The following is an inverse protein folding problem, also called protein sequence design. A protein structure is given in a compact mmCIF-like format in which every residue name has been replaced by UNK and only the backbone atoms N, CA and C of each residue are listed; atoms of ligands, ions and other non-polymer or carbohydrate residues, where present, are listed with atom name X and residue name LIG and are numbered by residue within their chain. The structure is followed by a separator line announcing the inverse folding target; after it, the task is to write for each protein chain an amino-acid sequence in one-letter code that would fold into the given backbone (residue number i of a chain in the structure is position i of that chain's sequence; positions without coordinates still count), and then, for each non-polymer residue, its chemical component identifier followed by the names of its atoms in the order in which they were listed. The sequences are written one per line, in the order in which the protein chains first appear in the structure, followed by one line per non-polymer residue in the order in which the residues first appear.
data_IF_504519881297
#
_entry.id   IF_504519881297
#
_cell.length_a   1.000
_cell.length_b   1.000
_cell.length_c   1.000
_cell.angle_alpha   90.00
_cell.angle_beta   90.00
_cell.angle_gamma   90.00
#
_symmetry.space_group_name_H-M   'P 1'
#
loop_
_entity.id
_entity.type
_entity.pdbx_description
1 polymer ?
#
# COMPACT_ATOMS: atom_id res chain seq x y z
N UNK A 1 1.52 -13.50 5.19
CA UNK A 1 2.64 -12.52 6.43
C UNK A 1 1.70 -12.76 8.50
N UNK A 2 0.53 -12.46 8.30
CA UNK A 2 0.24 -12.25 9.78
C UNK A 2 0.46 -13.87 10.48
N UNK A 3 0.50 -15.10 9.79
CA UNK A 3 0.69 -16.58 10.45
C UNK A 3 2.31 -16.71 11.02
N UNK A 4 3.07 -16.13 9.98
CA UNK A 4 4.85 -16.57 10.44
C UNK A 4 5.60 -15.62 11.17
N UNK A 5 5.28 -15.96 12.12
CA UNK A 5 6.33 -14.91 13.88
C UNK A 5 7.34 -15.04 12.94
N UNK A 6 8.16 -15.13 12.55
CA UNK A 6 9.49 -14.75 12.40
C UNK A 6 9.57 -13.69 10.87
N UNK A 7 8.58 -14.05 9.73
CA UNK A 7 8.84 -13.35 8.07
C UNK A 7 7.91 -12.10 8.91
N UNK A 8 6.49 -12.06 9.86
CA UNK A 8 5.72 -11.07 9.99
C UNK A 8 5.79 -10.62 11.07
N UNK A 9 6.84 -10.46 11.61
CA UNK A 9 8.21 -9.59 12.88
C UNK A 9 7.24 -7.87 12.67
N UNK A 10 8.20 -7.71 11.64
CA UNK A 10 8.21 -5.96 11.10
C UNK A 10 7.04 -6.21 10.28
N UNK A 11 5.65 -6.75 9.96
CA UNK A 11 4.80 -6.36 9.77
C UNK A 11 3.56 -5.80 10.80
N UNK A 12 4.02 -6.74 11.86
CA UNK A 12 3.01 -6.86 12.66
C UNK A 12 3.51 -5.55 13.60
N UNK A 13 4.81 -4.97 13.35
CA UNK A 13 5.18 -3.70 14.45
C UNK A 13 4.75 -2.90 13.39
N UNK A 14 4.63 -2.49 12.41
CA UNK A 14 4.22 -1.76 11.63
C UNK A 14 2.54 -1.26 11.84
N UNK A 15 2.24 -3.02 12.14
CA UNK A 15 0.58 -3.26 12.35
C UNK A 15 0.30 -1.82 13.58
N UNK A 16 0.91 -2.30 14.69
CA UNK A 16 1.34 -2.01 16.09
C UNK A 16 1.73 -0.74 16.28
N UNK A 17 2.15 -0.06 15.47
CA UNK A 17 2.48 1.19 15.54
C UNK A 17 1.68 2.36 14.33
N UNK A 18 1.22 1.76 13.34
CA UNK A 18 0.63 2.57 12.20
C UNK A 18 0.94 3.64 11.62
N UNK A 19 2.07 3.59 11.58
CA UNK A 19 3.02 4.11 11.37
C UNK A 19 3.81 3.61 9.44
N UNK A 20 3.52 4.03 8.50
CA UNK A 20 4.47 3.57 7.56
C UNK A 20 5.79 4.19 7.66
N UNK A 21 6.80 3.54 6.32
CA UNK A 21 8.55 3.67 6.88
C UNK A 21 9.25 4.59 5.67
N UNK A 22 8.16 5.30 5.57
CA UNK A 22 8.43 6.63 4.45
C UNK A 22 8.25 6.46 2.88
N UNK A 23 8.02 6.97 2.05
CA UNK A 23 7.55 6.68 0.72
C UNK A 23 8.91 5.70 0.09
N UNK A 24 10.00 6.59 0.12
CA UNK A 24 11.51 6.07 -0.55
C UNK A 24 11.82 4.69 -0.31
N UNK A 25 11.71 4.27 1.37
CA UNK A 25 12.01 3.13 2.15
C UNK A 25 11.12 2.23 1.28
N UNK A 26 9.95 2.26 0.91
CA UNK A 26 8.55 1.54 0.68
C UNK A 26 9.49 1.29 -0.69
N UNK A 27 9.37 2.01 -1.71
CA UNK A 27 9.80 2.02 -3.11
C UNK A 27 10.66 0.89 -3.08
N UNK A 28 11.85 1.05 -2.22
CA UNK A 28 12.85 0.17 -2.48
C UNK A 28 12.38 -0.29 -2.23
N UNK A 29 12.01 -1.11 -1.30
CA UNK A 29 11.82 -2.61 -0.74
C UNK A 29 10.66 -3.75 -1.89
N UNK A 30 9.50 -2.17 -2.37
CA UNK A 30 9.13 -2.74 -3.42
C UNK A 30 9.84 -3.10 -4.87
N UNK A 31 10.47 -2.45 -5.01
CA UNK A 31 11.46 -2.35 -5.86
C UNK A 31 12.15 -3.58 -5.59
N UNK A 32 13.46 -3.92 -4.69
CA UNK A 32 13.90 -5.34 -4.63
C UNK A 32 13.02 -6.32 -3.94
N UNK A 33 11.85 -6.34 -3.81
CA UNK A 33 11.07 -7.66 -3.76
C UNK A 33 10.76 -8.37 -5.49
N UNK A 34 10.85 -7.33 -6.53
CA UNK A 34 10.10 -7.63 -7.39
C UNK A 34 11.25 -7.81 -8.79
N UNK A 35 12.11 -7.35 -8.16
CA UNK A 35 13.91 -7.63 -8.84
C UNK A 35 14.15 -8.50 -9.89
N UNK A 36 13.40 -10.15 -8.99
CA UNK A 36 13.84 -11.29 -9.68
C UNK A 36 13.03 -11.31 -11.00
N UNK A 37 10.81 -11.32 -10.96
CA UNK A 37 10.62 -10.95 -11.62
C UNK A 37 10.69 -9.91 -13.26
N UNK A 38 11.43 -8.60 -12.50
CA UNK A 38 11.86 -7.55 -13.04
C UNK A 38 12.77 -8.26 -14.26
N UNK A 39 14.14 -8.83 -13.90
CA UNK A 39 14.95 -9.80 -14.74
C UNK A 39 14.68 -10.92 -15.59
N UNK A 40 13.38 -11.52 -14.72
CA UNK A 40 13.28 -13.60 -15.84
C UNK A 40 12.35 -12.57 -16.82
N UNK A 41 11.94 -11.35 -17.24
CA UNK A 41 10.98 -11.07 -18.29
C UNK A 41 11.60 -10.75 -19.50
N UNK A 42 13.21 -10.22 -19.04
CA UNK A 42 13.82 -10.09 -20.35
C UNK A 42 14.56 -11.45 -20.79
N UNK A 43 14.04 -12.69 -20.46
CA UNK A 43 14.50 -13.59 -20.57
C UNK A 43 13.76 -14.27 -22.32
N UNK A 44 12.08 -13.26 -21.76
CA UNK A 44 11.13 -13.86 -23.02
C UNK A 44 11.23 -12.82 -24.16
N UNK A 45 11.75 -11.25 -23.94
CA UNK A 45 12.04 -10.66 -24.78
C UNK A 45 12.29 -9.42 -24.41
N UNK A 46 13.21 -8.33 -25.04
CA UNK A 46 13.46 -7.02 -24.82
C UNK A 46 12.41 -6.22 -24.59
N UNK A 47 11.10 -5.89 -25.22
CA UNK A 47 10.00 -5.74 -25.60
C UNK A 47 9.43 -5.77 -24.25
N UNK A 48 9.03 -7.20 -24.25
CA UNK A 48 8.13 -7.72 -22.71
C UNK A 48 8.93 -7.27 -21.33
N UNK A 49 9.98 -7.61 -21.37
CA UNK A 49 11.28 -7.28 -20.11
C UNK A 49 11.49 -5.45 -20.02
N UNK A 50 11.37 -4.46 -20.64
CA UNK A 50 11.24 -3.21 -20.40
C UNK A 50 10.11 -2.72 -20.09
N UNK A 51 8.91 -3.34 -20.63
CA UNK A 51 7.86 -2.74 -20.27
C UNK A 51 7.23 -3.81 -19.25
N UNK A 52 7.56 -4.61 -18.28
CA UNK A 52 7.93 -5.06 -17.10
C UNK A 52 8.25 -4.33 -16.43
N UNK A 53 9.79 -3.77 -16.68
CA UNK A 53 10.06 -3.13 -15.51
C UNK A 53 9.60 -1.89 -15.75
N UNK A 54 9.30 -0.82 -16.40
CA UNK A 54 8.59 0.61 -16.69
C UNK A 54 7.43 0.53 -15.35
N UNK A 55 6.60 -0.77 -16.13
CA UNK A 55 5.44 -0.65 -15.53
C UNK A 55 5.95 -1.09 -14.05
N UNK A 56 6.63 -1.86 -13.97
CA UNK A 56 6.90 -2.22 -11.82
C UNK A 56 7.68 -0.86 -11.37
N UNK A 57 8.22 -0.09 -12.06
CA UNK A 57 9.04 1.05 -10.81
C UNK A 57 7.76 1.70 -10.74
N UNK A 58 7.04 2.33 -12.21
CA UNK A 58 5.47 2.83 -11.99
C UNK A 58 4.66 2.81 -11.17
N UNK A 59 4.33 1.53 -10.78
CA UNK A 59 3.42 0.73 -10.07
C UNK A 59 4.11 0.53 -8.41
N UNK A 60 5.32 0.46 -8.42
CA UNK A 60 6.02 0.39 -6.89
C UNK A 60 5.92 1.55 -6.48
N UNK A 61 6.25 2.84 -7.11
CA UNK A 61 6.03 4.21 -6.81
C UNK A 61 5.10 4.68 -6.33
N UNK A 62 4.12 4.21 -7.47
CA UNK A 62 2.71 4.32 -6.67
C UNK A 62 2.37 3.86 -5.55
N UNK A 63 1.82 2.60 -5.35
CA UNK A 63 2.29 2.02 -4.14
C UNK A 63 2.75 2.37 -3.04
N UNK A 64 4.13 2.85 -3.27
CA UNK A 64 4.70 2.91 -1.95
C UNK A 64 4.18 4.61 -1.21
N UNK A 65 3.72 5.70 -2.48
CA UNK A 65 3.39 6.73 -1.87
C UNK A 65 1.75 6.46 -1.82
N UNK A 66 0.86 5.60 -2.10
CA UNK A 66 -0.77 5.60 -1.70
C UNK A 66 -0.40 4.81 -0.62
N UNK A 67 0.29 3.82 0.04
CA UNK A 67 0.26 3.22 1.07
C UNK A 67 0.95 4.10 2.28
N UNK A 68 1.60 5.11 2.11
CA UNK A 68 2.29 6.21 2.99
C UNK A 68 0.72 7.53 3.25
N UNK A 69 0.29 7.79 2.07
CA UNK A 69 -1.19 8.28 2.02
C UNK A 69 -1.57 7.85 3.12
N UNK A 70 -2.18 7.02 2.89
CA UNK A 70 -3.35 5.80 3.51
C UNK A 70 -3.21 6.27 5.30
N UNK A 71 -1.82 5.99 5.86
CA UNK A 71 -1.54 5.94 6.79
C UNK A 71 -1.42 7.83 7.80
N UNK A 72 -1.22 8.98 6.51
CA UNK A 72 -1.02 9.67 7.09
C UNK A 72 -2.05 10.86 6.78
N UNK A 73 -2.78 10.74 5.64
CA UNK A 73 -3.98 11.30 5.27
C UNK A 73 -5.11 10.74 4.20
N UNK A 74 -5.48 9.39 4.68
CA UNK A 74 -6.49 8.28 4.25
C UNK A 74 -7.45 9.00 3.37
N UNK A 75 -7.89 10.34 3.66
CA UNK A 75 -9.26 11.29 2.80
C UNK A 75 -8.68 11.66 1.60
N UNK A 76 -7.43 11.85 1.37
CA UNK A 76 -6.88 11.69 -0.35
C UNK A 76 -6.81 10.82 -1.27
N UNK A 77 -7.03 9.56 -0.68
CA UNK A 77 -7.06 8.41 -1.66
C UNK A 77 -8.56 8.57 -2.37
N UNK A 78 -8.51 9.62 -3.58
CA UNK A 78 -9.90 10.10 -3.89
C UNK A 78 -10.09 8.92 -5.02
N UNK A 79 -9.29 7.60 -5.71
CA UNK A 79 -9.59 6.84 -6.48
C UNK A 79 -9.88 5.67 -6.08
N UNK A 80 -10.16 5.76 -4.97
CA UNK A 80 -10.71 4.17 -3.83
C UNK A 80 -12.05 5.14 -3.06
N UNK A 81 -13.37 4.20 -2.99
CA UNK A 81 -14.41 4.78 -2.53
C UNK A 81 -14.32 4.59 -0.68
N UNK A 82 -12.88 3.81 -0.13
CA UNK A 82 -12.89 4.07 1.33
C UNK A 82 -11.16 3.46 0.67
N UNK A 83 -10.50 3.93 1.99
CA UNK A 83 -8.99 3.96 1.90
C UNK A 83 -8.47 2.37 2.60
N UNK A 84 -8.81 1.21 1.90
CA UNK A 84 -8.53 -0.11 2.21
C UNK A 84 -7.80 -0.59 3.37
N UNK A 85 -6.49 0.18 3.22
CA UNK A 85 -5.54 0.06 3.71
C UNK A 85 -5.65 0.57 5.20
N UNK A 86 -6.00 2.17 5.31
CA UNK A 86 -6.53 2.34 6.42
C UNK A 86 -7.39 2.11 7.55
N UNK A 87 -8.25 1.93 6.48
CA UNK A 87 -9.43 1.34 7.40
C UNK A 87 -8.85 -0.75 8.05
N UNK A 88 -8.35 -1.27 7.27
CA UNK A 88 -7.64 -2.13 7.46
C UNK A 88 -6.72 -2.31 8.97
N UNK A 89 -6.03 -1.53 9.57
CA UNK A 89 -5.51 -0.91 10.55
C UNK A 89 -5.92 -0.52 11.32
N UNK A 90 -6.55 0.71 11.11
CA UNK A 90 -7.81 1.15 12.20
C UNK A 90 -8.79 0.13 13.10
N UNK A 91 -9.13 -0.77 12.30
CA UNK A 91 -10.34 -1.62 12.93
C UNK A 91 -9.67 -2.97 13.03
N UNK A 92 -8.43 -3.58 12.64
CA UNK A 92 -7.67 -5.03 13.24
C UNK A 92 -8.04 -5.61 12.28
N UNK A 93 -8.56 -5.22 10.57
CA UNK A 93 -9.27 -6.19 9.54
C UNK A 93 -8.12 -7.42 9.03
N UNK A 94 -7.22 -8.52 10.20
CA UNK A 94 -6.73 -9.50 9.68
C UNK A 94 -6.76 -10.32 8.57
N UNK A 95 -7.72 -10.06 7.89
CA UNK A 95 -8.65 -11.03 7.03
C UNK A 95 -9.66 -10.27 5.43
N UNK A 96 -8.92 -8.74 6.16
CA UNK A 96 -10.00 -8.03 4.68
C UNK A 96 -9.38 -6.90 4.49
N UNK A 97 -9.35 -6.63 3.61
CA UNK A 97 -8.80 -4.90 2.84
C UNK A 97 -7.14 -4.86 2.80
N UNK A 98 -6.79 -5.61 2.45
CA UNK A 98 -5.07 -6.32 2.20
C UNK A 98 -4.60 -5.46 1.39
N UNK A 99 -5.73 -4.63 0.30
CA UNK A 99 -5.14 -3.36 -0.44
C UNK A 99 -3.84 -2.41 -0.48
N UNK A 100 -2.85 -2.04 -0.84
CA UNK A 100 -2.15 -1.14 -0.39
C UNK A 100 -2.11 0.30 -2.08
N UNK A 101 -2.33 0.08 -2.91
CA UNK A 101 -2.34 1.21 -3.53
C UNK A 101 -3.84 1.25 -4.30
N UNK A 102 -4.86 0.12 -4.61
CA UNK A 102 -5.53 0.00 -5.31
C UNK A 102 -6.56 -1.07 -4.46
N UNK A 103 -7.77 -1.22 -4.40
CA UNK A 103 -8.88 -2.20 -3.77
C UNK A 103 -9.13 -3.65 -4.37
N UNK A 104 -8.92 -3.49 -5.95
CA UNK A 104 -9.52 -3.87 -6.97
C UNK A 104 -8.92 -5.67 -6.42
N UNK A 105 -8.09 -5.81 -5.88
CA UNK A 105 -7.63 -7.38 -5.90
C UNK A 105 -8.54 -7.87 -4.45
N UNK A 106 -8.87 -6.85 -3.47
CA UNK A 106 -9.65 -7.05 -2.59
C UNK A 106 -11.03 -7.60 -3.13
N UNK A 107 -11.51 -6.81 -3.79
CA UNK A 107 -13.01 -7.10 -4.85
C UNK A 107 -12.50 -8.58 -5.28
N UNK A 108 -11.71 -8.69 -6.09
CA UNK A 108 -11.35 -9.98 -7.14
C UNK A 108 -11.40 -11.06 -6.26
N UNK A 109 -10.82 -11.00 -4.62
CA UNK A 109 -10.76 -12.33 -3.80
C UNK A 109 -11.56 -12.16 -2.94
N UNK A 110 -12.57 -11.50 -2.82
CA UNK A 110 -13.82 -11.32 -1.71
C UNK A 110 -13.20 -11.29 -0.73
N UNK A 111 -12.40 -10.25 -0.26
CA UNK A 111 -11.64 -9.42 0.81
C UNK A 111 -11.85 -8.11 1.18
N UNK A 112 -12.65 -8.00 0.22
CA UNK A 112 -13.33 -6.73 0.65
C UNK A 112 -14.73 -6.25 1.50
N UNK A 113 -14.56 -5.40 2.24
CA UNK A 113 -15.15 -5.56 3.26
C UNK A 113 -15.00 -3.39 3.34
N UNK A 114 -16.91 -3.40 3.26
CA UNK A 114 -16.93 -2.01 3.63
C UNK A 114 -16.99 -1.70 5.23
N UNK A 115 -16.61 -0.09 5.38
CA UNK A 115 -16.75 0.36 6.82
C UNK A 115 -17.38 1.97 6.08
N UNK A 116 -18.91 2.11 6.55
CA UNK A 116 -19.43 3.84 6.23
C UNK A 116 -19.40 4.24 7.04
N UNK A 117 -19.00 4.16 8.00
CA UNK A 117 -18.21 5.33 8.97
C UNK A 117 -16.87 5.43 9.11
N UNK A 118 -16.13 5.47 8.62
CA UNK A 118 -14.56 4.82 8.66
C UNK A 118 -13.94 6.42 8.60
N UNK A 119 -14.70 7.44 8.70
CA UNK A 119 -14.34 8.99 8.69
C UNK A 119 -15.18 9.69 9.76
N UNK A 120 -13.62 10.03 10.87
CA UNK A 120 -14.30 10.87 12.02
C UNK A 120 -13.32 12.39 12.04
N UNK A 121 -13.33 12.69 13.18
CA UNK A 121 -12.69 14.12 13.63
C UNK A 121 -11.36 14.11 13.07
N UNK A 122 -10.92 12.93 13.59
CA UNK A 122 -9.49 12.70 13.44
C UNK A 122 -8.72 12.68 11.86
N UNK A 123 -9.92 12.26 11.02
CA UNK A 123 -9.81 11.96 9.36
C UNK A 123 -10.02 13.08 8.55
N UNK A 124 -11.13 13.91 9.33
CA UNK A 124 -11.63 15.60 8.58
C UNK A 124 -10.05 16.36 9.26
N UNK A 125 -9.98 16.50 10.18
CA UNK A 125 -8.67 17.17 10.56
C UNK A 125 -7.70 17.00 9.30
N UNK A 126 -7.04 15.57 9.51
CA UNK A 126 -5.41 14.85 8.43
C UNK A 126 -6.30 15.83 7.21
N UNK A 127 -7.37 15.58 7.06
CA UNK A 127 -7.80 16.32 5.81
C UNK A 127 -7.34 17.68 4.96
N UNK A 128 -7.27 18.32 5.87
CA UNK A 128 -6.62 19.69 5.62
C UNK A 128 -4.96 19.50 5.19
N UNK A 129 -4.60 18.26 5.03
CA UNK A 129 -2.91 18.46 4.50
C UNK A 129 -3.07 18.14 3.37
N UNK A 130 -1.84 18.85 2.71
CA UNK A 130 -1.46 18.66 1.62
C UNK A 130 -1.12 16.99 1.28
N UNK A 131 -1.43 16.78 -0.41
CA UNK A 131 -0.89 15.08 -0.78
C UNK A 131 0.52 15.22 -1.15
N UNK A 132 1.49 16.37 -0.59
CA UNK A 132 3.07 16.24 -0.55
C UNK A 132 3.76 15.99 0.96
N UNK A 133 2.53 16.30 2.00
CA UNK A 133 2.93 16.61 3.28
C UNK A 133 2.76 15.03 3.95
N UNK A 134 3.84 14.06 3.59
CA UNK A 134 3.97 12.63 3.98
C UNK A 134 5.29 12.85 4.62
N UNK A 135 5.49 11.44 5.52
CA UNK A 135 6.63 11.00 5.86
C UNK A 135 7.19 10.38 4.17
N UNK A 136 8.60 10.94 3.63
CA UNK A 136 9.61 10.59 3.02
C UNK A 136 10.51 9.50 2.84
N UNK A 137 11.52 9.77 4.01
CA UNK A 137 12.32 8.79 4.46
C UNK A 137 11.97 8.33 5.63
#
# INVERSE_FOLDING_TARGET
MHVNRKIGERHRDHHRRNEGQGVVWEFRDYVVGSSLVMVVMFFFSWDAGLGWFLGSLSYAAFSAYAHQLQHENPTKCFWMEMPVHYVHHKYGMWEHNFGLAVDWWDHVFGTYKPVEEWMGEKEIALSQRGYLQLKWW
#
